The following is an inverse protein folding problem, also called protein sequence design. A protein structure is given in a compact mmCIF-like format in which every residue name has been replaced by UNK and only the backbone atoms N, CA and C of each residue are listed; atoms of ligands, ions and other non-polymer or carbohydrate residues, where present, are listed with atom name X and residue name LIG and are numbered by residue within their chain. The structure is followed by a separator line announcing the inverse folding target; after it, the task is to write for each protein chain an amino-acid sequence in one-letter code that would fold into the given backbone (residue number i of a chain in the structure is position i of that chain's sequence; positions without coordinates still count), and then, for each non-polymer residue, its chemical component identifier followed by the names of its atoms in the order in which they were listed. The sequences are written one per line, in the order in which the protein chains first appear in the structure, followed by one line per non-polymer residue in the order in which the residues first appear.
data_IF_941670178562
#
_entry.id   IF_941670178562
#
_cell.length_a   1.000
_cell.length_b   1.000
_cell.length_c   1.000
_cell.angle_alpha   90.00
_cell.angle_beta   90.00
_cell.angle_gamma   90.00
#
_symmetry.space_group_name_H-M   'P 1'
#
loop_
_entity.id
_entity.type
_entity.pdbx_description
1 polymer ?
#
# COMPACT_ATOMS: atom_id res chain seq x y z
N UNK A 1 -61.47 -22.50 0.83
CA UNK A 1 -60.79 -22.03 2.08
C UNK A 1 -62.11 -20.63 2.44
N UNK A 2 -62.74 -20.02 1.45
CA UNK A 2 -63.30 -19.22 1.86
C UNK A 2 -64.76 -19.76 2.66
N UNK A 3 -65.26 -20.87 2.71
CA UNK A 3 -65.95 -21.73 3.34
C UNK A 3 -65.98 -22.16 4.57
N UNK A 4 -64.72 -21.75 5.50
CA UNK A 4 -65.09 -22.11 6.96
C UNK A 4 -64.97 -20.75 7.70
N UNK A 5 -65.20 -19.38 6.94
CA UNK A 5 -65.42 -17.97 7.81
C UNK A 5 -63.66 -17.84 8.58
N UNK A 6 -62.94 -18.29 8.22
CA UNK A 6 -61.20 -17.94 8.78
C UNK A 6 -60.69 -16.80 7.38
N UNK A 7 -60.71 -15.67 8.25
CA UNK A 7 -60.01 -14.78 7.44
C UNK A 7 -58.49 -15.09 6.80
N UNK A 8 -58.32 -14.55 5.60
CA UNK A 8 -56.82 -14.63 5.42
C UNK A 8 -55.72 -13.99 6.32
N UNK A 9 -55.94 -13.02 6.80
CA UNK A 9 -55.06 -12.26 7.75
C UNK A 9 -54.96 -12.55 8.92
N UNK A 10 -56.00 -13.45 9.64
CA UNK A 10 -55.79 -14.48 10.91
C UNK A 10 -54.52 -15.43 10.93
N UNK A 11 -54.76 -16.23 9.04
CA UNK A 11 -53.44 -16.72 9.12
C UNK A 11 -52.24 -16.29 8.93
N UNK A 12 -52.48 -15.18 8.03
CA UNK A 12 -51.06 -14.39 7.95
C UNK A 12 -50.12 -14.36 8.83
N UNK A 13 -51.12 -13.40 10.05
CA UNK A 13 -50.75 -12.83 11.10
C UNK A 13 -49.55 -13.67 11.52
N UNK A 14 -48.81 -14.84 12.30
CA UNK A 14 -47.97 -15.42 12.26
C UNK A 14 -46.90 -15.17 11.57
N UNK A 15 -46.88 -15.69 10.46
CA UNK A 15 -45.62 -15.29 9.14
C UNK A 15 -45.32 -13.76 9.05
N UNK A 16 -46.26 -12.53 9.33
CA UNK A 16 -45.77 -11.12 9.26
C UNK A 16 -45.23 -10.95 10.69
N UNK A 17 -45.49 -11.58 11.39
CA UNK A 17 -44.84 -11.24 12.85
C UNK A 17 -43.25 -12.14 12.42
N UNK A 18 -43.19 -12.87 12.24
CA UNK A 18 -41.79 -13.65 11.95
C UNK A 18 -40.96 -12.66 10.90
N UNK A 19 -41.42 -12.45 9.75
CA UNK A 19 -41.26 -11.68 8.70
C UNK A 19 -40.62 -10.53 9.02
N UNK A 20 -41.22 -9.39 10.11
CA UNK A 20 -41.12 -8.21 10.80
C UNK A 20 -39.58 -8.31 11.80
N UNK A 21 -40.42 -9.81 12.63
CA UNK A 21 -38.47 -9.97 13.58
C UNK A 21 -37.12 -10.20 12.47
N UNK A 22 -37.66 -10.91 11.88
CA UNK A 22 -36.54 -11.16 10.97
C UNK A 22 -35.44 -9.85 10.09
N UNK A 23 -36.57 -9.13 9.88
CA UNK A 23 -36.43 -7.36 9.53
C UNK A 23 -35.33 -6.79 10.59
N UNK A 24 -36.03 -6.19 11.54
CA UNK A 24 -35.59 -5.68 12.84
C UNK A 24 -34.10 -6.84 13.11
N UNK A 25 -33.85 -7.44 12.88
CA UNK A 25 -32.39 -8.17 13.09
C UNK A 25 -31.60 -7.65 12.30
N UNK A 26 -31.77 -8.00 11.06
CA UNK A 26 -31.11 -7.81 9.37
C UNK A 26 -30.69 -6.21 9.51
N UNK A 27 -31.98 -5.72 10.24
CA UNK A 27 -31.60 -3.62 9.84
C UNK A 27 -30.29 -3.81 11.10
N UNK A 28 -30.21 -4.15 12.56
CA UNK A 28 -29.41 -4.15 13.72
C UNK A 28 -28.07 -4.32 13.43
N UNK A 29 -28.02 -5.84 12.30
CA UNK A 29 -27.01 -6.48 12.17
C UNK A 29 -26.32 -5.26 11.01
N UNK A 30 -26.97 -4.99 10.22
CA UNK A 30 -26.64 -3.76 9.05
C UNK A 30 -26.03 -2.60 9.47
N UNK A 31 -26.57 -1.93 10.41
CA UNK A 31 -26.41 -0.49 11.05
C UNK A 31 -25.45 -0.25 11.96
N UNK A 32 -25.32 -1.53 12.61
CA UNK A 32 -24.26 -1.54 13.54
C UNK A 32 -23.13 -2.68 13.54
N UNK A 33 -23.38 -3.82 13.37
CA UNK A 33 -22.24 -4.79 13.42
C UNK A 33 -21.32 -4.43 12.22
N UNK A 34 -22.04 -4.36 10.70
CA UNK A 34 -21.77 -3.89 9.34
C UNK A 34 -20.55 -3.15 9.32
N UNK A 35 -20.88 -1.54 9.89
CA UNK A 35 -19.61 -0.73 9.42
C UNK A 35 -18.38 -0.84 10.92
N UNK A 36 -18.74 -1.58 11.78
CA UNK A 36 -17.66 -2.01 12.72
C UNK A 36 -16.49 -2.97 12.52
N UNK A 37 -17.54 -3.87 11.50
CA UNK A 37 -16.29 -5.11 10.75
C UNK A 37 -15.60 -4.27 9.74
N UNK A 38 -16.43 -3.74 9.14
CA UNK A 38 -15.32 -2.94 8.15
C UNK A 38 -14.48 -2.37 8.44
N UNK A 39 -14.77 -1.26 9.56
CA UNK A 39 -13.44 -0.76 9.96
C UNK A 39 -12.53 -1.62 10.63
N UNK A 40 -12.62 -2.50 11.45
CA UNK A 40 -11.48 -3.19 12.30
C UNK A 40 -10.79 -4.24 10.80
N UNK A 41 -11.68 -4.65 10.27
CA UNK A 41 -11.05 -5.04 9.21
C UNK A 41 -9.85 -3.46 8.19
N UNK A 42 -10.40 -2.85 7.83
CA UNK A 42 -9.93 -1.74 7.46
C UNK A 42 -8.55 -1.52 8.50
N UNK A 43 -8.42 -1.16 9.23
CA UNK A 43 -7.41 -1.31 10.43
C UNK A 43 -6.22 -2.22 10.57
N UNK A 44 -7.05 -3.86 10.26
CA UNK A 44 -5.83 -4.74 10.39
C UNK A 44 -5.49 -4.75 9.06
N UNK A 45 -5.99 -4.42 7.85
CA UNK A 45 -5.06 -4.88 6.51
C UNK A 45 -4.07 -3.66 6.26
N UNK A 46 -4.33 -2.42 7.17
CA UNK A 46 -2.95 -1.29 7.14
C UNK A 46 -2.23 -1.17 7.78
N UNK A 47 -2.48 -2.44 9.11
CA UNK A 47 -1.39 -2.37 10.34
C UNK A 47 -0.81 -3.67 9.79
N UNK A 48 -1.28 -4.79 8.58
CA UNK A 48 -0.26 -5.74 8.26
C UNK A 48 0.43 -5.00 7.05
N UNK A 49 0.02 -4.41 6.13
CA UNK A 49 1.27 -3.42 5.58
C UNK A 49 2.58 -2.61 6.17
N UNK A 50 1.92 -2.29 7.09
CA UNK A 50 2.56 -1.33 7.81
C UNK A 50 3.52 -2.18 8.78
N UNK A 51 3.75 -3.17 8.69
CA UNK A 51 4.38 -4.48 9.27
C UNK A 51 5.84 -5.17 8.81
N UNK A 52 5.32 -4.95 7.27
CA UNK A 52 6.06 -6.07 6.48
C UNK A 52 6.00 -4.69 4.97
N UNK A 53 6.96 -3.83 5.25
CA UNK A 53 6.50 -3.13 3.29
C UNK A 53 7.48 -3.89 2.80
N UNK A 54 8.33 -4.81 3.04
CA UNK A 54 9.51 -5.55 2.28
C UNK A 54 7.91 -6.49 1.50
N UNK A 55 6.76 -6.87 2.14
CA UNK A 55 5.90 -7.44 1.37
C UNK A 55 5.00 -7.12 0.16
N UNK A 56 5.27 -6.19 -0.18
CA UNK A 56 4.17 -5.42 -0.72
C UNK A 56 4.87 -4.85 -2.38
N UNK A 57 6.29 -4.90 -2.08
CA UNK A 57 6.94 -4.69 -3.22
C UNK A 57 6.40 -5.83 -4.48
N UNK A 58 5.96 -5.49 -5.38
CA UNK A 58 5.64 -6.39 -6.80
C UNK A 58 6.60 -6.85 -7.28
N UNK A 59 6.69 -8.08 -8.10
CA UNK A 59 7.61 -8.58 -8.85
C UNK A 59 7.60 -7.97 -10.15
N UNK A 60 8.32 -7.48 -10.98
CA UNK A 60 8.27 -7.26 -12.55
C UNK A 60 7.67 -6.10 -13.31
N UNK A 61 7.10 -5.02 -11.81
CA UNK A 61 6.53 -3.52 -12.08
C UNK A 61 7.57 -2.48 -10.94
N UNK A 62 7.34 -1.38 -11.58
CA UNK A 62 8.12 -0.29 -10.78
C UNK A 62 6.85 0.00 -9.67
N UNK A 63 7.28 -0.02 -8.67
CA UNK A 63 6.83 0.72 -7.53
C UNK A 63 7.21 1.91 -7.08
N UNK A 64 6.02 2.80 -7.14
CA UNK A 64 6.21 4.55 -6.93
C UNK A 64 5.79 5.02 -5.55
N UNK A 65 5.33 3.89 -4.92
CA UNK A 65 4.64 4.57 -3.43
C UNK A 65 5.85 4.98 -2.20
N UNK A 66 7.25 4.97 -2.52
CA UNK A 66 7.74 5.70 -1.59
C UNK A 66 8.39 6.97 -2.60
N UNK A 67 8.41 7.97 -1.79
CA UNK A 67 8.82 9.60 -2.49
C UNK A 67 9.84 9.35 -2.75
N UNK A 68 10.31 10.01 -4.49
CA UNK A 68 11.35 10.53 -4.79
C UNK A 68 12.41 9.20 -5.13
N UNK A 69 11.23 8.01 -4.91
CA UNK A 69 11.81 7.48 -5.80
C UNK A 69 11.21 5.78 -6.22
N UNK A 70 11.38 5.32 -7.54
CA UNK A 70 10.87 4.28 -8.20
C UNK A 70 11.88 2.97 -7.86
N UNK A 71 11.23 2.37 -7.33
CA UNK A 71 11.70 0.65 -7.28
C UNK A 71 11.40 -0.03 -8.20
N UNK A 72 11.91 -1.11 -9.03
CA UNK A 72 11.93 -1.83 -9.73
C UNK A 72 12.59 -3.28 -9.21
N UNK A 73 11.86 -4.55 -8.54
CA UNK A 73 12.51 -5.87 -8.07
C UNK A 73 12.16 -6.79 -9.38
N UNK A 74 13.06 -7.85 -10.14
CA UNK A 74 12.59 -8.36 -10.71
C UNK A 74 12.13 -9.64 -10.48
N UNK A 75 12.66 -10.69 -9.50
CA UNK A 75 12.28 -11.55 -8.32
C UNK A 75 12.43 -11.43 -6.91
N UNK A 76 11.45 -11.73 -6.22
CA UNK A 76 11.50 -11.82 -4.86
C UNK A 76 11.61 -13.15 -3.99
N UNK A 77 12.15 -13.01 -2.98
CA UNK A 77 12.33 -14.46 -2.11
C UNK A 77 11.52 -14.28 -1.04
N UNK A 78 10.61 -14.72 -0.79
CA UNK A 78 9.23 -14.63 0.46
C UNK A 78 9.92 -15.05 1.64
N UNK A 79 10.79 -16.07 1.31
CA UNK A 79 11.37 -16.60 2.91
C UNK A 79 12.37 -15.85 3.48
N UNK A 80 13.24 -15.47 2.70
CA UNK A 80 14.17 -14.73 2.95
C UNK A 80 14.32 -13.26 3.43
N UNK A 81 13.50 -12.68 2.42
CA UNK A 81 13.05 -10.98 2.26
C UNK A 81 14.02 -10.76 0.80
N UNK A 82 14.98 -11.81 0.28
CA UNK A 82 15.97 -10.94 -0.68
C UNK A 82 15.17 -10.85 -1.88
N UNK A 83 15.77 -9.65 -2.19
CA UNK A 83 15.49 -8.88 -3.78
C UNK A 83 16.21 -9.14 -4.56
N UNK A 84 16.07 -9.49 -5.80
CA UNK A 84 17.06 -9.87 -6.84
C UNK A 84 16.78 -8.94 -8.21
N UNK A 85 17.64 -8.78 -8.84
CA UNK A 85 17.65 -7.50 -10.03
C UNK A 85 16.81 -6.39 -9.58
N UNK A 86 17.07 -5.71 -8.75
CA UNK A 86 17.03 -4.16 -8.17
C UNK A 86 17.29 -3.20 -9.16
N UNK A 87 16.37 -2.55 -9.64
CA UNK A 87 16.68 -1.48 -10.29
C UNK A 87 15.68 -0.04 -9.06
N UNK A 88 16.59 1.06 -9.21
CA UNK A 88 16.24 2.36 -8.86
C UNK A 88 16.50 3.47 -9.03
N UNK A 89 15.74 4.30 -9.46
CA UNK A 89 15.87 5.45 -9.71
C UNK A 89 15.48 6.37 -9.01
N UNK A 90 16.70 7.04 -7.99
CA UNK A 90 16.38 7.90 -7.42
C UNK A 90 16.01 9.75 -8.16
N UNK A 91 14.65 10.41 -7.76
CA UNK A 91 14.01 10.91 -8.29
C UNK A 91 14.52 12.48 -7.73
N UNK A 92 14.72 12.61 -6.13
CA UNK A 92 14.56 13.31 -5.13
C UNK A 92 15.04 14.74 -5.88
N UNK A 93 16.45 14.88 -6.69
CA UNK A 93 16.68 16.35 -7.31
C UNK A 93 16.23 16.54 -8.63
N UNK A 94 14.72 15.52 -8.74
CA UNK A 94 14.19 15.83 -10.30
C UNK A 94 14.60 15.01 -10.78
N UNK A 95 14.41 14.86 -12.67
CA UNK A 95 14.56 13.83 -13.55
C UNK A 95 15.64 13.81 -14.26
N UNK A 96 15.91 15.54 -14.24
CA UNK A 96 17.47 16.01 -14.63
C UNK A 96 18.97 15.26 -13.82
N UNK A 97 18.90 15.06 -12.64
CA UNK A 97 19.69 14.87 -11.71
C UNK A 97 19.36 13.18 -11.37
N UNK A 98 18.35 12.64 -12.51
CA UNK A 98 18.19 10.87 -11.68
C UNK A 98 19.36 10.25 -11.32
N UNK A 99 19.64 9.91 -10.21
CA UNK A 99 20.76 8.84 -9.65
C UNK A 99 20.00 7.49 -9.71
N UNK A 100 21.05 6.67 -10.86
CA UNK A 100 20.06 5.17 -11.17
C UNK A 100 21.18 3.89 -10.51
N UNK A 101 20.49 3.37 -9.57
CA UNK A 101 21.68 2.07 -9.15
C UNK A 101 20.77 1.05 -9.39
N UNK A 102 21.42 -0.16 -10.04
CA UNK A 102 21.46 -1.45 -10.54
C UNK A 102 22.15 -1.91 -9.33
N UNK A 103 21.51 -3.45 -8.82
CA UNK A 103 22.08 -4.01 -7.81
C UNK A 103 22.05 -4.92 -8.34
N UNK A 104 22.71 -6.69 -8.12
CA UNK A 104 22.32 -8.10 -8.37
C UNK A 104 21.32 -8.23 -7.28
N UNK A 105 21.60 -7.90 -6.36
CA UNK A 105 20.62 -8.22 -5.05
C UNK A 105 20.30 -7.15 -3.87
N UNK A 106 19.30 -7.14 -3.48
CA UNK A 106 19.00 -6.15 -2.35
C UNK A 106 18.33 -6.89 -1.14
N UNK A 107 17.99 -6.22 0.10
CA UNK A 107 17.57 -6.63 1.43
C UNK A 107 16.45 -5.04 1.47
N UNK A 108 15.27 -5.30 2.01
CA UNK A 108 14.73 -4.08 2.24
C UNK A 108 14.63 -4.22 3.99
N UNK A 109 14.87 -3.47 4.97
CA UNK A 109 14.38 -3.74 6.22
C UNK A 109 14.01 -2.70 6.64
N UNK A 110 13.20 -2.66 7.80
CA UNK A 110 12.56 -1.35 8.35
C UNK A 110 13.08 -1.14 9.66
N UNK A 111 13.20 0.47 9.53
CA UNK A 111 13.97 0.65 11.19
C UNK A 111 13.52 0.41 12.31
N UNK A 112 13.87 0.10 13.36
CA UNK A 112 13.01 -0.02 14.50
C UNK A 112 12.45 1.41 15.09
N UNK A 113 12.00 2.70 14.94
CA UNK A 113 11.34 3.57 14.36
C UNK A 113 9.68 3.70 13.07
N UNK A 114 10.46 2.40 12.59
CA UNK A 114 9.38 2.82 11.64
C UNK A 114 8.88 4.09 10.25
N UNK A 115 9.76 4.72 10.61
CA UNK A 115 10.66 5.71 9.74
C UNK A 115 11.49 5.86 8.74
N UNK A 116 11.90 4.97 8.55
CA UNK A 116 12.67 4.71 7.64
C UNK A 116 13.10 2.85 7.07
N UNK A 117 13.62 3.38 5.91
CA UNK A 117 13.90 1.61 5.05
C UNK A 117 15.05 1.98 4.95
N UNK A 118 15.57 0.82 5.74
CA UNK A 118 17.05 0.18 5.01
C UNK A 118 16.91 -0.23 3.91
N UNK A 119 17.97 0.48 3.05
CA UNK A 119 17.40 -0.91 1.83
C UNK A 119 19.37 -1.44 1.89
N UNK A 120 19.54 -2.34 2.22
CA UNK A 120 20.97 -3.07 1.65
C UNK A 120 21.18 -3.76 0.60
N UNK A 121 22.07 -3.18 -0.54
CA UNK A 121 22.19 -3.14 -1.87
C UNK A 121 23.65 -4.49 -1.82
N UNK A 122 23.77 -5.32 -3.12
CA UNK A 122 24.73 -6.30 -2.84
C UNK A 122 24.99 -5.90 -4.17
N UNK A 123 26.43 -6.29 -4.80
CA UNK A 123 27.15 -5.93 -5.81
C UNK A 123 26.10 -5.95 -6.85
N UNK A 124 26.30 -4.05 -7.71
CA UNK A 124 25.88 -3.58 -8.61
C UNK A 124 26.58 -2.01 -9.14
N UNK A 125 26.22 -1.31 -9.57
CA UNK A 125 26.57 -0.01 -10.46
C UNK A 125 25.46 1.14 -9.94
N UNK A 126 26.00 1.91 -9.97
CA UNK A 126 25.67 3.32 -9.43
C UNK A 126 26.23 4.70 -10.93
N UNK A 127 25.00 4.63 -11.15
CA UNK A 127 24.85 5.67 -12.45
C UNK A 127 24.43 7.33 -11.69
N UNK A 128 25.72 8.11 -11.88
CA UNK A 128 25.33 9.85 -11.88
C UNK A 128 25.17 10.28 -12.98
N UNK A 129 24.20 11.54 -13.33
CA UNK A 129 23.98 12.44 -14.51
C UNK A 129 24.48 13.40 -13.58
N UNK A 130 25.93 13.66 -13.95
CA UNK A 130 26.75 15.22 -13.41
C UNK A 130 26.49 16.44 -14.64
N UNK A 131 25.02 16.29 -15.21
CA UNK A 131 24.90 17.76 -15.66
C UNK A 131 24.83 18.75 -15.00
N UNK A 132 24.25 18.83 -13.37
CA UNK A 132 24.78 20.00 -12.76
C UNK A 132 26.02 20.90 -12.85
N UNK A 133 27.15 19.90 -12.77
CA UNK A 133 28.36 20.37 -12.81
C UNK A 133 28.85 21.08 -14.12
N UNK A 134 27.94 20.37 -15.20
CA UNK A 134 28.64 21.27 -17.03
C UNK A 134 28.29 22.13 -17.49
N UNK A 135 27.89 23.23 -17.12
CA UNK A 135 26.84 24.47 -17.92
C UNK A 135 27.35 24.97 -19.02
N UNK A 136 28.80 23.93 -19.70
CA UNK A 136 29.34 24.62 -20.69
C UNK A 136 29.83 23.50 -21.90
N UNK A 137 29.37 22.27 -21.65
CA UNK A 137 29.75 21.06 -22.56
C UNK A 137 28.76 20.47 -23.33
N UNK A 138 28.27 20.32 -24.44
CA UNK A 138 27.18 19.67 -25.04
C UNK A 138 27.49 18.09 -25.02
N UNK A 139 28.46 17.62 -24.16
CA UNK A 139 28.36 16.36 -23.54
C UNK A 139 28.44 16.08 -22.08
N UNK A 140 27.74 15.57 -21.75
CA UNK A 140 26.68 15.48 -20.28
C UNK A 140 27.77 14.34 -19.53
N UNK A 141 28.72 14.55 -18.88
CA UNK A 141 29.68 13.38 -17.85
C UNK A 141 28.21 12.81 -17.24
N UNK A 142 28.58 11.08 -17.50
CA UNK A 142 27.87 10.53 -16.32
C UNK A 142 28.87 9.66 -15.26
N UNK A 143 28.84 9.39 -14.37
CA UNK A 143 29.87 9.06 -13.46
C UNK A 143 29.11 7.18 -13.24
N UNK A 144 30.15 6.37 -13.50
CA UNK A 144 29.61 5.04 -12.65
C UNK A 144 30.32 4.63 -11.97
N UNK A 145 29.63 4.39 -11.15
CA UNK A 145 30.58 3.48 -9.64
C UNK A 145 29.99 2.35 -9.41
N UNK A 146 30.57 1.31 -8.86
CA UNK A 146 30.41 0.09 -8.77
C UNK A 146 31.44 0.09 -7.53
N UNK A 147 29.67 -0.78 -6.93
CA UNK A 147 30.18 -1.41 -5.21
C UNK A 147 29.89 -2.78 -5.31
N UNK A 148 30.50 -3.04 -4.01
CA UNK A 148 30.56 -4.80 -3.47
C UNK A 148 29.02 -4.77 -2.55
N UNK A 149 28.76 -3.92 -1.98
CA UNK A 149 27.79 -3.58 -0.55
C UNK A 149 27.33 -2.05 -0.59
N UNK A 150 25.98 -1.44 -0.83
CA UNK A 150 25.75 -0.40 -0.27
C UNK A 150 24.42 0.07 0.26
N UNK A 151 24.58 0.68 1.37
CA UNK A 151 23.58 0.94 2.15
C UNK A 151 22.66 1.96 2.19
N UNK A 152 21.45 2.08 2.10
CA UNK A 152 21.02 3.34 1.47
C UNK A 152 19.79 3.79 2.50
N UNK A 153 19.32 4.58 3.35
CA UNK A 153 18.34 5.05 4.14
C UNK A 153 17.50 5.78 3.39
N UNK A 154 16.12 5.35 3.38
CA UNK A 154 14.99 5.85 2.29
C UNK A 154 14.18 6.09 3.78
N UNK A 155 13.80 7.21 3.61
CA UNK A 155 12.41 8.08 4.26
C UNK A 155 11.38 7.21 4.17
N UNK A 156 11.03 7.01 4.88
CA UNK A 156 9.67 6.30 4.45
C UNK A 156 8.30 7.08 5.34
N UNK A 157 8.06 8.04 4.48
CA UNK A 157 6.42 8.90 5.22
C UNK A 157 5.82 8.47 5.20
N UNK A 158 5.49 7.26 6.75
CA UNK A 158 3.64 6.93 7.02
C UNK A 158 3.01 7.43 7.08
N UNK A 159 3.20 8.86 6.75
CA UNK A 159 2.12 10.18 6.58
C UNK A 159 0.48 9.36 6.25
N UNK A 160 0.12 8.21 6.15
CA UNK A 160 -1.24 7.95 6.82
C UNK A 160 -1.39 8.72 7.82
N UNK A 161 -1.53 9.54 8.23
CA UNK A 161 -1.94 10.08 9.49
C UNK A 161 -3.53 9.80 8.94
N UNK A 162 -4.22 8.61 10.34
CA UNK A 162 -5.36 7.71 10.63
C UNK A 162 -6.12 9.84 10.80
N UNK A 163 -6.52 10.11 9.74
CA UNK A 163 -7.76 11.16 10.56
C UNK A 163 -8.12 9.88 11.11
N UNK A 164 -8.17 10.04 12.95
CA UNK A 164 -8.93 10.09 13.82
C UNK A 164 -10.13 10.70 13.50
N UNK A 165 -11.20 10.89 13.38
CA UNK A 165 -12.70 11.27 13.37
C UNK A 165 -13.16 12.18 12.40
N UNK A 166 -14.54 11.18 11.83
CA UNK A 166 -15.04 12.18 10.70
C UNK A 166 -14.78 11.11 9.30
N UNK A 167 -15.34 10.32 8.97
CA UNK A 167 -15.91 9.72 7.65
C UNK A 167 -17.06 10.71 7.75
N UNK A 168 -17.05 11.94 7.85
CA UNK A 168 -18.62 12.65 7.05
C UNK A 168 -18.72 12.15 5.44
N UNK A 169 -19.32 11.35 5.77
CA UNK A 169 -19.91 10.80 3.95
C UNK A 169 -20.80 11.95 3.32
N UNK A 170 -19.92 12.67 3.17
CA UNK A 170 -21.15 14.07 2.13
C UNK A 170 -21.78 13.51 1.22
N UNK A 171 -22.44 12.96 1.58
CA UNK A 171 -23.61 12.53 0.40
C UNK A 171 -23.99 13.60 -0.61
N UNK A 172 -23.82 14.44 -1.57
CA UNK A 172 -24.00 14.92 -2.66
C UNK A 172 -25.20 14.78 -3.63
N UNK A 173 -26.12 14.66 -3.06
CA UNK A 173 -27.03 14.28 -3.65
C UNK A 173 -27.14 15.04 -4.96
N UNK A 174 -27.32 14.77 -6.45
CA UNK A 174 -27.32 15.44 -7.29
C UNK A 174 -28.58 14.35 -8.25
#
# INVERSE_FOLDING_TARGET
MKAAGISLLKIMRPLIVLVFAICCVSFYFQNVIGPQAQAKLGTLLISMKQKSPEVDIPEGVFYDEIDGYNLKVQRKDRKTGMLYDVLIYNLKDGFENAHIIYADSGRLEMTADKQHLWLHLYSGDLFENLKAQSMKSQNVPYRRESFREKHTIIEFNSDFNMVDGDITVSYTHL
#
